data_IF_125124776131
#
_entry.id   IF_125124776131
#
_cell.length_a   1.000
_cell.length_b   1.000
_cell.length_c   1.000
_cell.angle_alpha   90.00
_cell.angle_beta   90.00
_cell.angle_gamma   90.00
#
_symmetry.space_group_name_H-M   'P 1'
#
loop_
_entity.id
_entity.type
_entity.pdbx_description
1 polymer ?
#
# COMPACT_ATOMS: atom_id res chain seq x y z
N UNK A 1 17.91 -1.11 -8.46
CA UNK A 1 19.10 -0.49 -8.68
C UNK A 1 19.80 -1.26 -9.80
N UNK A 2 20.60 -1.01 -10.97
CA UNK A 2 21.51 -1.35 -11.92
C UNK A 2 22.29 0.02 -12.27
N UNK A 3 23.56 -0.86 -12.72
CA UNK A 3 24.35 0.31 -12.73
C UNK A 3 25.03 1.87 -12.35
N UNK A 4 24.78 1.96 -11.33
CA UNK A 4 24.50 3.57 -10.57
C UNK A 4 26.48 3.05 -9.90
N UNK A 5 26.75 4.62 -10.12
CA UNK A 5 28.28 4.78 -9.16
C UNK A 5 27.89 5.61 -8.32
N UNK A 6 28.81 5.34 -7.57
CA UNK A 6 29.40 6.29 -6.06
C UNK A 6 30.51 6.82 -6.35
N UNK A 7 30.60 7.59 -5.94
CA UNK A 7 32.22 8.21 -5.88
C UNK A 7 33.03 7.71 -4.37
N UNK A 8 34.32 7.15 -4.39
CA UNK A 8 34.54 6.76 -3.19
C UNK A 8 34.38 7.91 -2.02
N UNK A 9 34.04 7.68 -0.51
CA UNK A 9 33.91 8.39 0.19
C UNK A 9 32.77 9.53 0.77
N UNK A 10 31.73 9.24 -0.08
CA UNK A 10 30.06 9.75 0.15
C UNK A 10 29.72 8.82 1.37
N UNK A 11 28.91 9.62 2.08
CA UNK A 11 27.68 8.79 2.82
C UNK A 11 26.26 8.75 2.17
N UNK A 12 25.62 7.87 2.42
CA UNK A 12 24.31 7.48 1.96
C UNK A 12 23.69 7.53 3.51
N UNK A 13 22.82 8.16 3.48
CA UNK A 13 22.12 8.35 5.33
C UNK A 13 20.73 7.36 5.16
N UNK A 14 20.16 7.25 6.16
CA UNK A 14 19.24 6.01 6.06
C UNK A 14 17.79 6.51 5.41
N UNK A 15 17.08 5.51 4.12
CA UNK A 15 16.13 5.55 3.66
C UNK A 15 16.19 6.60 2.50
N UNK A 16 17.40 6.65 2.03
CA UNK A 16 17.73 7.20 0.35
C UNK A 16 17.58 6.47 -0.60
N UNK A 17 17.19 7.20 -1.51
CA UNK A 17 17.19 6.00 -2.34
C UNK A 17 17.87 6.69 -4.01
N UNK A 18 18.42 5.72 -4.33
CA UNK A 18 19.33 6.28 -5.85
C UNK A 18 18.88 5.28 -7.30
N UNK A 19 18.30 5.93 -8.17
CA UNK A 19 17.99 5.87 -9.31
C UNK A 19 18.77 4.93 -9.90
N UNK A 20 18.25 4.07 -10.84
CA UNK A 20 19.04 3.68 -11.79
C UNK A 20 20.40 4.10 -13.04
N UNK A 21 21.21 4.05 -12.97
CA UNK A 21 22.41 4.92 -13.57
C UNK A 21 22.90 6.31 -13.28
N UNK A 22 22.56 6.39 -12.41
CA UNK A 22 23.28 7.56 -11.49
C UNK A 22 24.52 7.74 -10.96
N UNK A 23 25.29 8.83 -11.68
CA UNK A 23 26.54 8.74 -10.58
C UNK A 23 26.42 9.72 -9.65
N UNK A 24 26.49 8.84 -8.67
CA UNK A 24 26.57 10.35 -7.01
C UNK A 24 27.75 10.80 -6.72
N UNK A 25 27.93 11.65 -6.83
CA UNK A 25 29.14 12.86 -6.30
C UNK A 25 29.40 13.19 -5.50
N UNK A 26 28.45 13.44 -4.31
CA UNK A 26 28.16 14.18 -3.06
C UNK A 26 27.12 13.10 -2.45
N UNK A 27 27.14 13.59 -0.75
CA UNK A 27 26.24 12.94 0.04
C UNK A 27 24.88 12.84 -0.11
N UNK A 28 24.21 12.25 0.05
CA UNK A 28 22.79 11.96 0.11
C UNK A 28 21.87 11.83 0.80
N UNK A 29 20.91 13.04 1.65
CA UNK A 29 20.25 13.01 2.53
C UNK A 29 19.82 11.99 2.63
N UNK A 30 19.00 11.81 4.80
CA UNK A 30 18.15 10.78 4.71
C UNK A 30 17.23 11.49 3.73
N UNK A 31 16.26 9.66 3.24
CA UNK A 31 14.85 9.97 2.57
C UNK A 31 15.11 10.65 1.38
N UNK A 32 15.74 10.89 0.86
CA UNK A 32 16.31 11.79 -0.54
C UNK A 32 16.23 10.96 -1.68
N UNK A 33 15.42 10.81 -2.48
CA UNK A 33 15.54 10.48 -3.89
C UNK A 33 16.38 11.38 -4.80
N UNK A 34 17.39 10.73 -5.66
CA UNK A 34 18.84 10.77 -6.17
C UNK A 34 19.04 10.26 -7.63
N UNK A 35 18.87 10.79 -8.87
CA UNK A 35 19.26 10.52 -10.18
C UNK A 35 20.18 11.21 -10.95
N UNK A 36 20.23 10.84 -11.90
CA UNK A 36 21.10 11.76 -13.22
C UNK A 36 22.75 11.14 -13.19
N UNK A 37 23.20 11.79 -14.07
CA UNK A 37 24.57 11.82 -13.86
C UNK A 37 25.17 13.25 -14.55
N UNK A 38 26.04 14.11 -13.31
CA UNK A 38 25.91 13.86 -12.24
C UNK A 38 24.52 13.79 -11.45
N UNK A 39 24.46 12.96 -10.26
CA UNK A 39 23.06 12.86 -9.82
C UNK A 39 22.78 13.69 -8.56
N UNK A 40 21.89 14.54 -8.42
CA UNK A 40 20.91 15.34 -8.15
C UNK A 40 19.76 14.76 -7.04
N UNK A 41 19.77 15.86 -6.55
CA UNK A 41 18.28 15.74 -5.70
C UNK A 41 16.86 15.75 -6.18
N UNK A 42 16.17 14.86 -7.22
CA UNK A 42 14.96 14.86 -7.03
C UNK A 42 13.58 15.33 -6.52
N UNK A 43 13.36 14.65 -5.15
CA UNK A 43 12.55 15.30 -4.75
C UNK A 43 12.69 13.69 -3.08
N UNK A 44 12.01 14.11 -2.11
CA UNK A 44 12.34 13.79 -0.85
C UNK A 44 11.18 12.35 -0.89
N UNK A 45 11.04 11.30 -0.04
CA UNK A 45 10.03 10.24 -0.05
C UNK A 45 8.73 10.32 0.61
N UNK A 46 9.01 11.42 1.81
CA UNK A 46 8.35 12.01 3.00
C UNK A 46 8.71 13.45 2.85
N UNK A 47 7.77 14.51 3.64
CA UNK A 47 8.38 15.83 4.41
C UNK A 47 8.79 15.75 5.54
N UNK A 48 9.20 16.84 5.65
CA UNK A 48 10.37 17.05 6.68
C UNK A 48 10.12 16.83 7.94
N UNK A 49 9.10 16.85 8.48
CA UNK A 49 8.51 16.30 9.45
C UNK A 49 8.30 14.93 10.07
N UNK A 50 8.00 14.63 9.13
CA UNK A 50 7.48 12.57 8.69
C UNK A 50 9.11 11.72 8.91
N UNK A 51 10.17 13.08 8.16
CA UNK A 51 11.71 12.54 8.03
C UNK A 51 12.18 12.58 9.16
N UNK A 52 11.84 13.60 10.13
CA UNK A 52 12.52 13.95 11.48
C UNK A 52 12.03 12.96 12.56
N UNK A 53 10.80 12.43 12.39
CA UNK A 53 9.77 11.66 13.23
C UNK A 53 10.72 10.02 12.53
N UNK A 54 10.70 9.42 11.56
CA UNK A 54 11.41 8.25 11.13
C UNK A 54 12.82 8.37 11.71
N UNK A 55 13.48 9.05 11.66
CA UNK A 55 14.98 8.83 11.94
C UNK A 55 14.79 9.18 13.68
N UNK A 56 14.22 9.70 14.74
CA UNK A 56 14.00 9.70 15.82
C UNK A 56 14.00 8.38 16.14
N UNK A 57 12.96 7.53 15.50
CA UNK A 57 12.23 6.18 15.96
C UNK A 57 12.89 5.55 15.39
N UNK A 58 14.04 5.75 14.70
CA UNK A 58 14.75 4.56 13.78
C UNK A 58 14.18 3.24 14.11
N UNK A 59 13.24 3.29 13.58
CA UNK A 59 11.77 1.81 13.52
C UNK A 59 13.17 0.54 12.95
N UNK A 60 13.24 0.64 12.66
CA UNK A 60 14.48 -0.62 11.81
C UNK A 60 15.28 -1.10 13.01
N UNK A 61 15.59 -0.47 14.43
CA UNK A 61 16.27 -1.05 15.00
C UNK A 61 15.34 -1.87 16.17
N UNK A 62 14.47 -2.35 15.82
CA UNK A 62 13.00 -3.20 16.70
C UNK A 62 12.97 -4.51 16.10
N UNK A 63 12.50 -5.28 16.76
CA UNK A 63 12.04 -6.45 16.09
C UNK A 63 10.85 -6.93 14.98
N UNK A 64 11.11 -7.31 14.26
CA UNK A 64 9.94 -7.67 12.89
C UNK A 64 8.53 -8.03 13.72
N UNK A 65 8.18 -8.95 15.09
CA UNK A 65 7.35 -9.23 15.43
C UNK A 65 6.52 -7.86 16.02
N UNK A 66 7.34 -7.00 16.77
CA UNK A 66 6.70 -6.33 17.48
C UNK A 66 5.80 -5.43 16.58
N UNK A 67 5.83 -4.96 15.12
CA UNK A 67 5.12 -4.61 13.97
C UNK A 67 3.67 -5.14 13.94
N UNK A 68 3.86 -6.86 14.61
CA UNK A 68 2.42 -7.51 14.58
C UNK A 68 1.05 -6.82 14.72
N UNK A 69 0.09 -7.41 14.02
CA UNK A 69 -1.00 -6.01 14.20
C UNK A 69 -1.02 -4.87 13.63
N UNK A 70 -0.14 -4.07 13.13
CA UNK A 70 -0.16 -2.99 12.64
C UNK A 70 -1.07 -2.83 11.18
N UNK A 71 -1.74 -2.39 10.76
CA UNK A 71 -2.11 -2.03 9.47
C UNK A 71 -1.20 -1.32 8.86
N UNK A 72 -0.63 -1.83 7.40
CA UNK A 72 0.31 -1.59 6.47
C UNK A 72 -0.89 -1.09 5.66
N UNK A 73 -1.94 -0.91 5.46
CA UNK A 73 -2.70 -0.34 4.35
C UNK A 73 -2.86 1.01 4.62
N UNK A 74 -2.61 1.78 5.68
CA UNK A 74 -2.90 3.04 6.28
C UNK A 74 -1.59 3.71 6.09
N UNK A 75 -1.87 5.07 6.16
CA UNK A 75 -0.99 6.11 6.21
C UNK A 75 0.46 5.96 7.07
N UNK A 76 1.53 6.56 6.35
CA UNK A 76 2.63 6.80 7.05
C UNK A 76 2.58 7.22 8.68
N UNK A 77 1.79 8.31 8.64
CA UNK A 77 1.79 8.98 9.89
C UNK A 77 0.95 8.20 10.72
N UNK A 78 -0.04 7.23 10.95
CA UNK A 78 -0.41 6.48 11.51
C UNK A 78 0.34 5.18 12.15
N UNK A 79 1.06 4.76 11.09
CA UNK A 79 1.92 4.01 11.70
C UNK A 79 3.08 4.37 12.78
N UNK A 80 3.77 5.97 12.53
CA UNK A 80 4.41 6.67 12.96
C UNK A 80 3.68 6.86 14.83
N UNK A 81 2.32 7.08 14.97
CA UNK A 81 1.76 7.89 15.64
C UNK A 81 1.44 6.10 16.99
N UNK A 82 1.09 5.16 16.30
CA UNK A 82 1.34 3.84 16.53
C UNK A 82 2.44 3.03 17.27
N UNK A 83 3.53 3.24 16.53
CA UNK A 83 4.79 3.29 16.94
C UNK A 83 5.18 3.84 18.38
N UNK A 84 5.40 5.31 18.35
CA UNK A 84 5.73 5.94 19.59
C UNK A 84 4.74 5.74 20.64
N UNK A 85 3.48 5.80 20.77
CA UNK A 85 2.39 5.14 21.45
C UNK A 85 2.93 3.54 21.92
N UNK A 86 3.19 2.29 21.54
CA UNK A 86 4.05 1.25 21.71
C UNK A 86 5.30 1.50 22.61
N UNK A 87 6.32 2.22 22.50
CA UNK A 87 7.14 2.52 22.69
C UNK A 87 7.16 3.47 23.98
N UNK A 88 6.38 4.33 24.34
CA UNK A 88 6.19 5.26 25.24
C UNK A 88 5.67 4.14 26.18
N UNK A 89 4.79 3.30 25.77
CA UNK A 89 4.28 2.16 26.65
C UNK A 89 4.97 0.89 27.15
N UNK A 90 6.56 1.26 27.45
CA UNK A 90 7.97 0.28 27.30
C UNK A 90 6.95 -1.10 26.62
N UNK A 91 6.40 -1.23 25.46
CA UNK A 91 6.10 -2.44 25.25
C UNK A 91 7.02 -3.12 23.98
N UNK A 92 7.99 -2.16 23.70
CA UNK A 92 8.62 -2.41 22.93
C UNK A 92 10.33 -2.00 23.20
N UNK A 93 11.86 -2.64 22.51
CA UNK A 93 12.36 -2.23 22.98
C UNK A 93 13.38 -2.76 22.02
N UNK A 94 14.48 -2.20 21.69
CA UNK A 94 15.82 -2.20 20.26
C UNK A 94 16.05 -3.58 20.59
N UNK A 95 16.33 -4.05 19.57
CA UNK A 95 16.51 -5.54 19.02
C UNK A 95 17.48 -5.82 19.18
N UNK A 96 18.20 -7.05 20.51
CA UNK A 96 19.57 -7.28 20.81
C UNK A 96 19.99 -8.95 20.49
N UNK A 97 19.90 -8.62 19.50
CA UNK A 97 19.89 -10.67 19.25
C UNK A 97 20.86 -11.54 19.85
N UNK A 98 20.64 -12.47 19.85
CA UNK A 98 21.26 -13.45 21.03
C UNK A 98 22.54 -14.00 20.06
N UNK A 99 23.76 -13.70 20.56
CA UNK A 99 25.34 -14.18 20.06
C UNK A 99 25.18 -15.41 20.10
N UNK A 100 25.24 -16.42 18.93
CA UNK A 100 25.33 -17.50 19.40
C UNK A 100 27.05 -18.15 18.93
N UNK A 101 27.50 -18.80 19.59
CA UNK A 101 28.56 -19.28 19.79
C UNK A 101 28.51 -20.53 18.90
N UNK A 102 30.04 -20.48 18.65
CA UNK A 102 30.25 -21.60 17.48
C UNK A 102 30.18 -23.14 18.47
N UNK A 103 30.28 -23.20 19.79
CA UNK A 103 29.66 -24.16 20.63
C UNK A 103 28.20 -24.55 20.70
N UNK A 104 27.59 -23.74 20.35
CA UNK A 104 25.97 -23.40 20.22
C UNK A 104 25.07 -23.89 18.69
N UNK A 105 26.38 -24.08 18.01
CA UNK A 105 26.21 -24.64 16.58
C UNK A 105 26.14 -26.44 16.72
N UNK A 106 27.76 -26.51 17.41
CA UNK A 106 28.03 -27.89 17.49
C UNK A 106 26.80 -28.97 18.03
N UNK A 107 26.51 -28.24 19.20
CA UNK A 107 25.57 -28.64 20.36
C UNK A 107 24.14 -28.76 19.73
N UNK A 108 23.92 -28.12 18.31
CA UNK A 108 22.68 -28.07 17.75
C UNK A 108 22.76 -28.78 16.51
N UNK A 109 24.24 -29.61 16.40
CA UNK A 109 24.56 -29.89 14.96
C UNK A 109 24.53 -31.69 15.92
N UNK A 110 24.33 -31.93 17.03
CA UNK A 110 25.14 -32.94 17.84
C UNK A 110 23.56 -33.87 18.41
N UNK A 111 22.25 -32.93 18.66
CA UNK A 111 20.93 -32.60 18.37
C UNK A 111 20.56 -33.61 17.34
N UNK A 112 19.80 -34.79 17.63
CA UNK A 112 18.94 -35.32 16.61
C UNK A 112 18.11 -34.51 16.29
N UNK A 113 18.21 -34.21 14.89
CA UNK A 113 17.02 -33.50 14.56
C UNK A 113 15.75 -34.66 14.93
N UNK A 114 15.30 -33.93 15.49
CA UNK A 114 13.51 -34.34 15.58
C UNK A 114 13.11 -34.25 14.36
N UNK A 115 13.23 -34.97 13.51
CA UNK A 115 12.24 -35.70 12.28
C UNK A 115 11.32 -35.39 13.24
N UNK A 116 10.75 -34.02 12.87
CA UNK A 116 9.14 -34.07 13.41
C UNK A 116 7.94 -35.21 12.99
N UNK A 117 7.88 -36.09 13.37
CA UNK A 117 7.12 -37.38 12.86
C UNK A 117 6.19 -36.48 12.26
N UNK A 118 5.72 -36.57 11.04
CA UNK A 118 4.94 -35.27 10.23
C UNK A 118 3.68 -35.08 11.70
N UNK A 119 3.93 -34.15 11.62
CA UNK A 119 3.10 -33.84 12.70
C UNK A 119 1.50 -33.88 12.47
N UNK A 120 1.06 -34.72 13.32
CA UNK A 120 -0.92 -35.05 12.61
C UNK A 120 -0.91 -34.16 13.02
N UNK A 121 -1.59 -33.50 11.66
CA UNK A 121 -1.52 -32.01 11.00
C UNK A 121 -2.46 -31.47 12.85
N UNK A 122 -1.79 -30.47 12.93
CA UNK A 122 -2.02 -29.88 14.54
C UNK A 122 -3.83 -29.64 13.70
N UNK A 123 -4.63 -30.25 14.43
CA UNK A 123 -6.38 -29.45 13.82
C UNK A 123 -6.44 -28.18 14.50
N UNK A 124 -5.64 -27.61 13.70
CA UNK A 124 -5.62 -25.83 13.81
C UNK A 124 -6.93 -26.21 14.44
N UNK A 125 -7.83 -25.56 15.63
CA UNK A 125 -8.82 -24.99 15.97
C UNK A 125 -9.45 -24.49 14.47
N UNK A 126 -10.57 -25.51 13.96
CA UNK A 126 -10.82 -25.19 12.32
C UNK A 126 -10.25 -23.66 11.76
N UNK A 127 -9.27 -23.43 11.59
CA UNK A 127 -9.15 -21.88 10.62
C UNK A 127 -10.84 -21.97 9.58
N UNK A 128 -11.60 -21.28 10.40
CA UNK A 128 -12.98 -21.36 9.60
C UNK A 128 -12.94 -21.95 8.22
N UNK A 129 -12.77 -22.84 8.02
CA UNK A 129 -12.53 -23.76 6.25
C UNK A 129 -12.42 -22.18 5.42
N UNK A 130 -11.49 -21.70 5.13
CA UNK A 130 -11.92 -20.53 4.32
C UNK A 130 -12.17 -21.10 3.26
N UNK A 131 -13.55 -20.30 2.65
CA UNK A 131 -13.95 -21.10 1.58
C UNK A 131 -13.35 -21.30 0.31
N UNK A 132 -13.31 -22.52 -0.37
CA UNK A 132 -12.05 -22.86 -1.01
C UNK A 132 -12.19 -21.22 -1.98
N UNK A 133 -10.95 -21.13 -2.23
CA UNK A 133 -10.20 -19.55 -2.86
C UNK A 133 -10.74 -20.18 -4.24
N UNK A 134 -11.89 -19.17 -4.70
CA UNK A 134 -12.55 -19.20 -6.08
C UNK A 134 -11.12 -19.48 -7.40
N UNK A 135 -11.24 -20.52 -8.46
CA UNK A 135 -10.82 -21.38 -9.39
C UNK A 135 -10.39 -19.90 -10.00
N UNK A 136 -9.24 -19.44 -10.17
CA UNK A 136 -9.07 -18.71 -11.28
C UNK A 136 -10.55 -18.68 -12.39
N UNK A 137 -10.73 -19.73 -12.96
CA UNK A 137 -12.10 -19.84 -13.93
C UNK A 137 -13.73 -18.85 -12.55
N UNK A 138 -13.33 -19.39 -11.74
CA UNK A 138 -14.77 -19.10 -10.80
C UNK A 138 -14.43 -17.37 -10.56
N UNK A 139 -13.41 -17.10 -10.51
CA UNK A 139 -13.13 -15.63 -10.28
C UNK A 139 -13.39 -15.13 -11.98
N UNK A 140 -12.95 -15.70 -13.14
CA UNK A 140 -13.12 -15.23 -14.27
C UNK A 140 -14.64 -15.08 -14.68
N UNK A 141 -15.93 -16.12 -14.18
CA UNK A 141 -16.96 -15.98 -14.15
C UNK A 141 -17.88 -14.99 -13.36
N UNK A 142 -17.33 -15.33 -11.98
CA UNK A 142 -17.94 -14.05 -11.34
C UNK A 142 -17.82 -12.24 -11.85
N UNK A 143 -16.07 -12.12 -12.47
CA UNK A 143 -16.13 -10.78 -13.15
C UNK A 143 -16.81 -10.68 -14.57
N UNK A 144 -17.08 -11.65 -14.86
CA UNK A 144 -18.02 -11.48 -16.28
C UNK A 144 -19.61 -11.07 -15.80
N UNK A 145 -20.02 -11.90 -14.82
CA UNK A 145 -20.96 -11.58 -14.56
C UNK A 145 -21.38 -10.16 -14.10
N UNK A 146 -20.69 -10.02 -13.57
CA UNK A 146 -20.45 -7.93 -12.61
C UNK A 146 -20.43 -7.07 -14.01
N UNK A 147 -19.69 -7.41 -15.08
CA UNK A 147 -19.32 -6.46 -16.27
C UNK A 147 -20.96 -6.61 -16.82
N UNK A 148 -21.46 -7.97 -17.07
CA UNK A 148 -22.60 -7.92 -17.64
C UNK A 148 -23.71 -7.22 -17.11
N UNK A 149 -23.45 -7.12 -16.20
CA UNK A 149 -24.25 -6.49 -14.48
C UNK A 149 -24.35 -4.63 -14.86
N UNK A 150 -23.03 -4.30 -15.17
CA UNK A 150 -23.16 -2.67 -15.17
C UNK A 150 -23.39 -2.47 -16.33
N UNK A 151 -22.92 -2.98 -17.58
CA UNK A 151 -23.55 -3.00 -19.03
C UNK A 151 -24.80 -3.19 -19.14
N UNK A 152 -25.65 -3.72 -18.32
CA UNK A 152 -27.11 -3.13 -18.26
C UNK A 152 -27.60 -2.39 -17.57
N UNK A 153 -26.88 -2.31 -16.48
CA UNK A 153 -27.63 -0.70 -15.71
C UNK A 153 -26.61 0.86 -16.40
N UNK A 154 -26.06 0.48 -17.36
CA UNK A 154 -25.54 1.56 -18.32
C UNK A 154 -26.71 1.66 -19.17
N UNK A 155 -27.23 1.16 -20.11
CA UNK A 155 -28.33 0.71 -20.57
C UNK A 155 -29.52 1.37 -20.18
N UNK A 156 -30.10 0.82 -19.18
CA UNK A 156 -30.97 1.37 -18.21
C UNK A 156 -30.63 2.91 -17.57
N UNK A 157 -29.53 3.49 -17.74
CA UNK A 157 -29.32 4.95 -17.31
C UNK A 157 -29.41 5.83 -18.69
N UNK A 158 -29.03 5.19 -19.53
CA UNK A 158 -28.95 5.91 -20.83
C UNK A 158 -30.55 6.24 -21.14
N UNK A 159 -31.40 4.83 -20.96
CA UNK A 159 -32.82 5.08 -21.61
C UNK A 159 -33.60 6.33 -20.97
N UNK A 160 -33.14 6.18 -19.44
CA UNK A 160 -33.82 7.20 -18.38
C UNK A 160 -33.47 8.66 -18.56
N UNK A 161 -31.93 8.42 -19.38
CA UNK A 161 -31.98 10.48 -19.90
C UNK A 161 -32.24 10.60 -21.30
N UNK A 162 -32.43 9.78 -21.90
CA UNK A 162 -33.20 10.12 -23.28
C UNK A 162 -34.82 10.55 -22.97
N UNK A 163 -35.49 9.73 -22.41
CA UNK A 163 -36.53 10.17 -21.76
C UNK A 163 -37.02 11.00 -20.66
N UNK A 164 -35.82 12.03 -20.43
CA UNK A 164 -35.88 12.78 -19.30
C UNK A 164 -35.46 13.85 -20.14
N UNK A 165 -34.76 13.74 -21.43
CA UNK A 165 -34.79 14.80 -22.12
C UNK A 165 -35.95 15.01 -23.45
N UNK A 166 -36.51 13.79 -23.67
CA UNK A 166 -37.58 13.77 -23.99
C UNK A 166 -38.99 14.55 -23.43
N UNK A 167 -39.04 14.45 -22.45
CA UNK A 167 -40.35 15.38 -21.39
C UNK A 167 -39.72 16.87 -21.24
N UNK A 168 -38.29 16.76 -20.92
CA UNK A 168 -38.17 18.13 -20.45
C UNK A 168 -38.61 19.39 -22.50
N UNK A 169 -37.95 18.54 -23.06
CA UNK A 169 -38.53 19.08 -24.82
C UNK A 169 -39.72 19.27 -24.96
N UNK A 170 -40.53 18.48 -24.74
CA UNK A 170 -42.26 18.52 -24.33
C UNK A 170 -42.96 19.40 -23.66
N UNK A 171 -41.76 19.83 -22.57
CA UNK A 171 -42.29 20.55 -21.65
C UNK A 171 -42.23 22.39 -21.82
N UNK A 172 -40.78 22.66 -22.60
CA UNK A 172 -40.82 23.76 -23.47
C UNK A 172 -41.22 23.97 -24.28
N UNK A 173 -41.69 23.33 -25.24
CA UNK A 173 -42.90 23.51 -26.60
C UNK A 173 -44.19 23.53 -25.86
N UNK A 174 -44.35 23.30 -25.15
CA UNK A 174 -45.78 23.36 -23.99
C UNK A 174 -45.82 25.15 -23.26
N UNK A 175 -44.61 25.39 -23.06
CA UNK A 175 -44.15 26.61 -22.21
C UNK A 175 -44.74 27.82 -23.47
N UNK A 176 -43.69 27.40 -25.25
CA UNK A 176 -43.54 28.34 -25.98
C UNK A 176 -45.06 28.54 -26.06
N UNK A 177 -46.07 27.39 -26.58
CA UNK A 177 -47.29 27.59 -27.16
C UNK A 177 -48.22 28.26 -26.08
N UNK A 178 -48.06 28.87 -24.65
CA UNK A 178 -48.58 29.37 -23.77
C UNK A 178 -47.96 30.64 -23.66
N UNK A 179 -47.07 30.80 -24.11
CA UNK A 179 -46.46 32.31 -24.14
C UNK A 179 -46.90 32.98 -25.51
N UNK A 180 -47.37 32.29 -26.43
CA UNK A 180 -47.49 32.61 -27.85
C UNK A 180 -49.12 32.74 -27.73
N UNK A 181 -49.88 32.14 -26.76
CA UNK A 181 -51.21 32.57 -26.38
C UNK A 181 -52.05 33.56 -25.48
N UNK A 182 -50.78 33.68 -24.68
CA UNK A 182 -50.74 34.83 -24.11
C UNK A 182 -50.27 36.05 -24.76
N UNK A 183 -49.61 36.13 -26.06
CA UNK A 183 -49.33 36.94 -26.69
C UNK A 183 -50.60 37.17 -27.70
N UNK A 184 -51.17 36.68 -28.24
CA UNK A 184 -52.58 36.96 -29.01
C UNK A 184 -53.95 37.11 -28.56
N UNK A 185 -53.66 37.62 -26.67
CA UNK A 185 -54.75 37.87 -26.03
C UNK A 185 -54.41 39.00 -25.71
N UNK A 186 -53.72 39.85 -25.59
CA UNK A 186 -52.74 41.73 -25.98
C UNK A 186 -53.37 41.95 -27.16
#
# INVERSE_FOLDING_TARGET
MKNALLKPGITLHTGCVVAQNAIVTKDVPPYAIVGGSPARILKYRFDEATIKRLLGLKWWEYHFADFDGIDNKKDINYYLDELEGRIQNHAIKPFNPRKMQFEDLIQRSKQPVLIATPQPKVSQPAQPVTPPQPTQQEQISSLKEEINKKDKAIKEFSDKLSLQEANLKSTNESLLKKDLEIKNLE
#
